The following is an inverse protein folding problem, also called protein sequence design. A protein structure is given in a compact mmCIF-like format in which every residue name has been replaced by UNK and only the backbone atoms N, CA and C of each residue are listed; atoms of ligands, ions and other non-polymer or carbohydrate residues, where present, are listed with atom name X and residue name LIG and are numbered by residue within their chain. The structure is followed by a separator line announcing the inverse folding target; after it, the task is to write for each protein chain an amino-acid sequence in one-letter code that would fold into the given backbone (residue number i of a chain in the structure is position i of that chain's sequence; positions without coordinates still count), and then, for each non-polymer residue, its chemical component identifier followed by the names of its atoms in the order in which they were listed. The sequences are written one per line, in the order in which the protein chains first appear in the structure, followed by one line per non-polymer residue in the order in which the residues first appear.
data_IF_620887659898
#
_entry.id   IF_620887659898
#
_cell.length_a   1.000
_cell.length_b   1.000
_cell.length_c   1.000
_cell.angle_alpha   90.00
_cell.angle_beta   90.00
_cell.angle_gamma   90.00
#
_symmetry.space_group_name_H-M   'P 1'
#
loop_
_entity.id
_entity.type
_entity.pdbx_description
1 polymer ?
#
# COMPACT_ATOMS: atom_id res chain seq x y z
N UNK A 1 -6.79 12.10 -19.73
CA UNK A 1 -5.89 11.48 -18.74
C UNK A 1 -6.45 10.39 -17.84
N UNK A 2 -6.25 9.12 -18.23
CA UNK A 2 -6.31 7.98 -17.28
C UNK A 2 -6.40 8.31 -15.94
N UNK A 3 -7.53 7.31 -14.69
CA UNK A 3 -7.05 7.51 -13.59
C UNK A 3 -5.59 6.73 -12.93
N UNK A 4 -5.45 5.92 -13.75
CA UNK A 4 -3.78 5.15 -13.35
C UNK A 4 -2.89 6.30 -13.60
N UNK A 5 -2.74 7.07 -14.23
CA UNK A 5 -1.92 8.18 -14.63
C UNK A 5 -1.94 9.22 -13.39
N UNK A 6 -3.30 9.89 -13.25
CA UNK A 6 -2.87 10.39 -11.84
C UNK A 6 -2.74 9.56 -10.51
N UNK A 7 -3.14 8.42 -10.68
CA UNK A 7 -2.52 7.57 -9.12
C UNK A 7 -1.09 7.42 -8.91
N UNK A 8 -0.49 7.39 -10.45
CA UNK A 8 1.06 7.25 -10.20
C UNK A 8 1.53 8.33 -10.34
N UNK A 9 1.02 10.00 -10.69
CA UNK A 9 1.38 10.89 -10.08
C UNK A 9 1.74 10.91 -8.76
N UNK A 10 0.78 11.26 -7.89
CA UNK A 10 0.44 10.94 -6.59
C UNK A 10 1.33 10.28 -5.99
N UNK A 11 1.62 8.41 -6.20
CA UNK A 11 2.33 7.86 -6.16
C UNK A 11 3.80 7.69 -5.71
N UNK A 12 4.43 8.62 -6.86
CA UNK A 12 5.66 9.61 -7.44
C UNK A 12 5.70 10.26 -6.15
N UNK A 13 5.05 11.07 -6.22
CA UNK A 13 5.33 12.49 -5.42
C UNK A 13 5.27 12.31 -3.78
N UNK A 14 4.54 11.19 -3.35
CA UNK A 14 4.45 10.81 -2.00
C UNK A 14 5.70 10.03 -1.63
N UNK A 15 6.40 9.11 -2.42
CA UNK A 15 7.47 8.30 -2.26
C UNK A 15 8.40 9.50 -2.40
N UNK A 16 8.71 10.89 -3.47
CA UNK A 16 9.58 11.80 -3.02
C UNK A 16 9.90 12.29 -1.73
N UNK A 17 8.18 13.00 -1.61
CA UNK A 17 8.16 13.53 -0.02
C UNK A 17 9.07 13.07 0.81
N UNK A 18 9.11 11.77 1.14
CA UNK A 18 9.15 11.04 2.39
C UNK A 18 10.59 9.91 2.04
N UNK A 19 10.50 9.74 0.43
CA UNK A 19 12.09 9.05 0.81
C UNK A 19 12.14 7.87 0.62
N UNK A 20 13.72 7.27 0.69
CA UNK A 20 13.67 5.42 0.26
C UNK A 20 12.71 4.80 1.44
N UNK A 21 12.44 5.47 2.63
CA UNK A 21 11.84 3.98 2.90
C UNK A 21 10.19 4.35 2.94
N UNK A 22 10.08 4.87 2.02
CA UNK A 22 8.34 4.94 2.01
C UNK A 22 8.08 4.16 0.43
N UNK A 23 7.58 2.97 0.31
CA UNK A 23 7.05 2.43 -0.18
C UNK A 23 5.57 2.89 -0.97
N UNK A 24 5.49 2.92 -1.94
CA UNK A 24 4.20 3.40 -3.01
C UNK A 24 3.91 2.48 -3.23
N UNK A 25 2.29 1.57 -3.55
CA UNK A 25 2.33 0.39 -4.57
C UNK A 25 0.61 0.72 -5.21
N UNK A 26 0.36 0.72 -6.42
CA UNK A 26 -0.90 0.32 -7.15
C UNK A 26 -1.12 -1.00 -7.66
N UNK A 27 -2.00 -1.42 -7.15
CA UNK A 27 -2.79 -2.33 -7.55
C UNK A 27 -3.62 -2.53 -8.46
N UNK A 28 -4.20 -3.32 -9.58
CA UNK A 28 -5.14 -3.36 -10.52
C UNK A 28 -5.64 -4.44 -10.12
N UNK A 29 -6.90 -4.81 -9.82
CA UNK A 29 -8.02 -5.67 -9.62
C UNK A 29 -8.43 -6.04 -10.45
N UNK A 30 -8.41 -5.39 -11.95
CA UNK A 30 -9.33 -6.04 -13.14
C UNK A 30 -8.47 -6.14 -14.16
N UNK A 31 -7.61 -6.95 -13.36
CA UNK A 31 -6.09 -7.35 -14.38
C UNK A 31 -6.81 -9.25 -13.96
N UNK A 32 -6.04 -10.19 -15.39
CA UNK A 32 -6.57 -11.08 -15.32
C UNK A 32 -5.76 -11.64 -14.25
N UNK A 33 -4.87 -11.83 -13.67
CA UNK A 33 -4.33 -12.39 -12.80
C UNK A 33 -4.16 -12.01 -11.57
N UNK A 34 -4.67 -11.62 -10.32
CA UNK A 34 -4.73 -11.25 -9.36
C UNK A 34 -3.35 -11.50 -8.37
N UNK A 35 -2.89 -12.44 -8.94
CA UNK A 35 -1.48 -12.68 -8.04
C UNK A 35 -0.48 -11.97 -8.58
N UNK A 36 -0.45 -11.05 -9.60
CA UNK A 36 0.28 -10.06 -10.69
C UNK A 36 0.10 -8.98 -10.60
N UNK A 37 -0.93 -8.45 -9.50
CA UNK A 37 -1.34 -7.00 -9.69
C UNK A 37 -1.16 -6.06 -9.43
N UNK A 38 0.41 -5.78 -9.47
CA UNK A 38 1.21 -4.69 -9.21
C UNK A 38 1.18 -3.91 -10.53
N UNK A 39 1.04 -3.06 -10.68
CA UNK A 39 0.82 -2.14 -12.00
C UNK A 39 2.01 -0.77 -11.77
N UNK A 40 2.57 -0.25 -10.43
CA UNK A 40 3.04 0.20 -10.07
C UNK A 40 3.74 0.10 -8.70
N UNK A 41 5.02 0.77 -8.69
CA UNK A 41 5.49 0.69 -7.38
C UNK A 41 6.70 1.27 -7.24
N UNK A 42 7.00 2.13 -5.92
CA UNK A 42 8.44 2.97 -5.82
C UNK A 42 8.67 2.19 -4.15
N UNK A 43 10.09 2.22 -4.32
CA UNK A 43 10.65 2.06 -3.22
C UNK A 43 10.51 0.50 -2.77
N UNK A 44 10.15 -0.45 -3.15
CA UNK A 44 9.74 -2.19 -2.90
C UNK A 44 10.50 -2.32 -2.90
N UNK A 45 11.59 -2.04 -2.23
CA UNK A 45 12.41 -2.78 -1.10
C UNK A 45 12.27 -2.48 -0.51
N UNK A 46 11.07 -1.84 0.20
CA UNK A 46 10.74 -2.31 1.71
C UNK A 46 9.98 -3.67 2.14
N UNK A 47 9.51 -3.59 1.24
CA UNK A 47 8.68 -4.72 1.03
C UNK A 47 9.22 -6.29 0.35
N UNK A 48 10.03 -5.87 -0.58
CA UNK A 48 10.99 -6.88 -1.37
C UNK A 48 9.74 -7.46 -2.11
N UNK A 49 9.33 -6.41 -3.39
CA UNK A 49 8.21 -6.93 -4.21
C UNK A 49 8.49 -5.48 -5.44
N UNK A 50 7.93 -6.36 -6.53
CA UNK A 50 8.35 -5.14 -7.71
C UNK A 50 7.01 -5.34 -8.44
N UNK A 51 7.30 -5.04 -9.86
CA UNK A 51 5.99 -4.67 -10.47
C UNK A 51 5.66 -6.30 -11.09
N UNK A 52 4.53 -7.08 -11.27
CA UNK A 52 4.12 -8.13 -11.37
C UNK A 52 3.96 -9.22 -10.39
N UNK A 53 4.24 -8.69 -9.40
CA UNK A 53 4.10 -9.55 -8.22
C UNK A 53 2.33 -9.01 -7.23
N UNK A 54 1.99 -9.73 -6.76
CA UNK A 54 0.91 -9.87 -6.21
C UNK A 54 0.35 -8.97 -4.80
N UNK A 55 -0.43 -8.63 -4.34
CA UNK A 55 -0.59 -8.07 -3.24
C UNK A 55 -0.16 -9.03 -1.70
N UNK A 56 -0.26 -8.20 -0.56
CA UNK A 56 -0.40 -8.91 0.60
C UNK A 56 -1.13 -10.07 0.86
N UNK A 57 -1.04 -10.44 1.61
CA UNK A 57 -2.10 -11.63 2.52
C UNK A 57 -3.74 -10.92 2.50
N UNK A 58 -3.61 -9.67 3.39
CA UNK A 58 -4.38 -9.27 3.87
C UNK A 58 -4.90 -8.58 2.96
N UNK A 59 -4.19 -8.10 1.99
CA UNK A 59 -5.00 -7.45 0.59
C UNK A 59 -5.61 -8.42 -0.15
N UNK A 60 -4.98 -9.48 -0.40
CA UNK A 60 -5.59 -10.64 -1.42
C UNK A 60 -6.88 -11.34 -0.68
N UNK A 61 -6.70 -11.38 0.87
CA UNK A 61 -8.61 -11.88 1.46
C UNK A 61 -9.20 -11.03 1.24
N UNK A 62 -9.07 -9.47 0.95
CA UNK A 62 -9.80 -8.69 0.72
C UNK A 62 -10.42 -8.81 -0.68
N UNK A 63 -9.79 -8.86 -1.49
CA UNK A 63 -10.01 -9.05 -2.64
C UNK A 63 -10.97 -10.34 -2.68
N UNK A 64 -10.43 -11.35 -2.17
CA UNK A 64 -11.88 -12.91 -1.85
C UNK A 64 -13.04 -12.35 -1.99
N UNK A 65 -13.04 -11.63 -0.89
CA UNK A 65 -14.43 -10.94 0.39
C UNK A 65 -15.03 -10.43 -0.59
N UNK A 66 -14.07 -9.50 -1.48
CA UNK A 66 -15.08 -8.30 -2.46
C UNK A 66 -15.75 -9.17 -3.84
N UNK A 67 -15.65 -9.95 -3.75
CA UNK A 67 -15.72 -11.10 -4.96
C UNK A 67 -17.31 -11.92 -4.43
N UNK A 68 -17.29 -12.14 -2.95
CA UNK A 68 -18.28 -12.79 -2.33
C UNK A 68 -19.22 -11.87 -1.62
N UNK A 69 -19.11 -10.63 -2.15
CA UNK A 69 -20.32 -9.30 -1.94
C UNK A 69 -20.50 -8.70 -0.72
N UNK A 70 -19.71 -8.03 0.20
CA UNK A 70 -20.50 -7.35 0.66
C UNK A 70 -20.09 -6.16 0.45
N UNK A 71 -21.05 -5.35 0.57
CA UNK A 71 -21.47 -3.67 0.12
C UNK A 71 -20.30 -2.92 0.89
N UNK A 72 -20.00 -3.17 1.71
CA UNK A 72 -19.64 -2.34 3.22
C UNK A 72 -18.06 -2.79 2.46
N UNK A 73 -17.24 -4.01 2.39
CA UNK A 73 -16.12 -3.95 2.12
C UNK A 73 -15.45 -4.03 1.02
N UNK A 74 -14.46 -3.91 1.14
CA UNK A 74 -13.28 -3.22 1.62
C UNK A 74 -13.68 -2.06 2.46
N UNK A 75 -12.94 -1.19 3.38
CA UNK A 75 -12.69 0.09 3.60
C UNK A 75 -11.35 0.66 3.90
N UNK A 76 -11.09 2.05 3.77
CA UNK A 76 -9.85 2.36 3.43
C UNK A 76 -9.42 2.21 4.94
N UNK A 77 -7.95 2.01 5.44
CA UNK A 77 -7.39 2.04 6.04
C UNK A 77 -6.32 2.72 6.53
N UNK A 78 -5.96 3.69 7.41
CA UNK A 78 -4.95 4.32 7.24
C UNK A 78 -4.22 4.41 8.79
N UNK A 79 -3.32 4.80 8.27
CA UNK A 79 -1.67 4.86 9.43
C UNK A 79 -1.78 3.56 10.83
N UNK A 80 -1.76 2.52 9.96
CA UNK A 80 -1.95 1.41 11.18
C UNK A 80 -0.74 0.57 10.84
N UNK A 81 -0.33 0.22 12.15
CA UNK A 81 1.38 -0.17 12.44
C UNK A 81 1.05 -1.84 11.88
N UNK A 82 2.13 -2.39 11.11
CA UNK A 82 2.61 -3.62 10.69
C UNK A 82 3.86 -3.87 11.17
N UNK A 83 3.93 -5.38 11.23
CA UNK A 83 5.58 -5.54 11.66
C UNK A 83 5.61 -7.00 10.68
N UNK A 84 7.14 -6.52 10.19
CA UNK A 84 7.00 -7.81 8.79
C UNK A 84 8.22 -8.32 9.44
N UNK A 85 8.13 -9.80 8.65
CA UNK A 85 9.36 -11.18 8.96
C UNK A 85 10.73 -10.54 9.52
N UNK A 86 11.31 -10.23 8.76
CA UNK A 86 12.51 -9.55 8.99
C UNK A 86 12.84 -8.16 10.22
N UNK A 87 11.93 -8.04 10.66
CA UNK A 87 12.09 -6.78 11.94
C UNK A 87 11.78 -5.26 11.83
N UNK A 88 11.07 -5.10 10.33
CA UNK A 88 10.52 -3.52 10.25
C UNK A 88 9.30 -3.42 10.67
N UNK A 89 9.01 -2.06 10.95
CA UNK A 89 8.03 -1.62 11.97
C UNK A 89 7.54 -0.83 10.62
N UNK A 90 6.38 -0.62 9.94
CA UNK A 90 5.86 -0.33 9.07
C UNK A 90 4.90 0.84 9.70
N UNK A 91 4.61 2.04 8.74
CA UNK A 91 3.66 3.01 8.80
C UNK A 91 2.56 2.27 7.44
N UNK A 92 1.48 2.09 7.87
CA UNK A 92 0.87 1.90 6.41
C UNK A 92 -0.57 2.56 6.14
N UNK A 93 -1.14 2.93 4.97
CA UNK A 93 -2.23 3.05 4.33
C UNK A 93 -2.91 2.28 3.51
N UNK A 94 -3.51 2.11 3.59
CA UNK A 94 -4.21 0.96 2.10
C UNK A 94 -5.50 1.96 1.60
N UNK A 95 -6.07 2.60 0.32
CA UNK A 95 -7.39 2.78 -0.18
C UNK A 95 -7.48 2.20 -1.39
N UNK A 96 -8.63 1.73 -1.22
CA UNK A 96 -9.84 0.73 -2.22
C UNK A 96 -10.36 2.04 -3.28
N UNK A 97 -9.90 2.03 -3.81
CA UNK A 97 -10.49 2.82 -5.05
C UNK A 97 -11.62 2.10 -6.22
N UNK A 98 -12.59 2.46 -6.17
CA UNK A 98 -13.50 2.31 -6.88
C UNK A 98 -14.21 2.68 -8.37
N UNK A 99 -14.83 1.99 -9.53
CA UNK A 99 -15.41 2.57 -10.33
C UNK A 99 -16.70 2.96 -9.82
N UNK A 100 -16.97 3.69 -10.80
CA UNK A 100 -18.41 4.45 -10.39
C UNK A 100 -20.04 3.60 -10.33
N UNK A 101 -19.13 2.18 -10.73
CA UNK A 101 -20.75 1.38 -10.60
C UNK A 101 -20.52 0.44 -9.22
N UNK A 102 -19.31 0.98 -8.53
CA UNK A 102 -19.01 0.40 -7.05
C UNK A 102 -17.91 -0.67 -6.87
N UNK A 103 -17.84 -0.89 -8.13
CA UNK A 103 -16.55 -2.23 -7.98
C UNK A 103 -15.12 -1.65 -8.05
N UNK A 104 -14.48 -2.59 -6.87
CA UNK A 104 -13.21 -2.39 -6.95
C UNK A 104 -11.92 -2.52 -8.43
N UNK A 105 -11.33 -1.85 -8.23
CA UNK A 105 -10.30 -0.87 -9.62
C UNK A 105 -8.78 -0.95 -9.19
N UNK A 106 -8.67 -0.38 -8.22
CA UNK A 106 -7.28 -0.05 -7.63
C UNK A 106 -7.16 -0.13 -6.33
N UNK A 107 -6.33 -0.43 -6.02
CA UNK A 107 -5.25 -0.65 -3.95
C UNK A 107 -4.51 0.55 -4.63
N UNK A 108 -4.45 1.58 -3.99
CA UNK A 108 -3.64 2.50 -3.72
C UNK A 108 -2.78 2.18 -2.03
N UNK A 109 -1.35 1.46 -1.66
CA UNK A 109 -1.04 1.43 -0.73
C UNK A 109 0.31 2.45 -0.05
N UNK A 110 0.70 2.91 0.73
CA UNK A 110 1.51 3.42 1.35
C UNK A 110 2.26 2.63 2.35
N UNK A 111 3.74 2.08 2.44
CA UNK A 111 4.24 1.44 3.35
C UNK A 111 5.44 2.14 3.60
N UNK A 112 5.82 2.74 5.16
CA UNK A 112 6.38 3.20 5.37
C UNK A 112 7.03 2.64 6.60
N UNK A 113 8.72 3.05 6.09
CA UNK A 113 9.24 2.36 7.25
C UNK A 113 9.72 3.28 8.15
N UNK A 114 9.05 2.78 9.73
CA UNK A 114 9.39 3.82 10.19
C UNK A 114 10.25 3.33 11.43
N UNK A 115 11.06 2.39 11.50
CA UNK A 115 12.42 1.85 12.26
C UNK A 115 13.20 2.99 13.10
N UNK A 116 13.73 3.23 11.99
CA UNK A 116 14.52 4.36 12.41
C UNK A 116 14.41 5.29 12.90
N UNK A 117 13.14 6.03 12.67
CA UNK A 117 12.65 7.14 12.96
C UNK A 117 12.20 6.90 14.53
N UNK A 118 11.23 5.80 15.23
CA UNK A 118 10.71 5.51 16.55
C UNK A 118 12.42 5.55 17.29
N UNK A 119 13.49 4.72 17.00
CA UNK A 119 14.40 4.98 17.60
C UNK A 119 14.91 6.29 17.80
N UNK A 120 14.70 7.17 16.79
CA UNK A 120 15.09 8.50 16.96
C UNK A 120 14.04 9.28 18.02
N UNK A 121 12.89 8.86 18.02
CA UNK A 121 11.78 9.90 18.61
C UNK A 121 12.17 8.90 20.31
N UNK A 122 12.19 7.71 20.37
CA UNK A 122 12.39 7.17 21.86
C UNK A 122 14.19 8.13 22.40
N UNK A 123 15.18 7.82 21.58
CA UNK A 123 16.25 8.71 22.25
C UNK A 123 15.68 9.94 22.34
N UNK A 124 14.68 10.99 21.68
CA UNK A 124 14.76 12.25 21.81
C UNK A 124 13.80 12.36 22.79
N UNK A 125 12.88 11.69 23.63
CA UNK A 125 12.00 11.26 24.75
C UNK A 125 13.04 11.19 25.86
N UNK A 126 14.06 10.32 26.02
CA UNK A 126 14.94 10.24 26.84
C UNK A 126 15.81 11.56 27.10
N UNK A 127 16.04 11.69 26.04
CA UNK A 127 16.97 13.31 26.14
C UNK A 127 16.12 14.67 26.53
N UNK A 128 14.76 14.46 26.80
CA UNK A 128 14.22 15.45 26.95
C UNK A 128 13.23 15.26 28.72
#
# INVERSE_FOLDING_TARGET
MGRLTVLKQIAHDIACQFGPDCEVVIHDLKTKDPENSIVYIENGHVTNRGIGDGPSNAVFDVIRHNNNKTQDEPRDHAGYLMKTSDGKILKCSTSYIRDDDGSLHYVFGINYDISRLRSEEHTSELQS
#
